data_IF_805387645642
#
_entry.id   IF_805387645642
#
_cell.length_a   1.000
_cell.length_b   1.000
_cell.length_c   1.000
_cell.angle_alpha   90.00
_cell.angle_beta   90.00
_cell.angle_gamma   90.00
#
_symmetry.space_group_name_H-M   'P 1'
#
loop_
_entity.id
_entity.type
_entity.pdbx_description
1 polymer ?
#
# COMPACT_ATOMS: atom_id res chain seq x y z
N UNK A 1 1.18 2.59 13.33
CA UNK A 1 1.21 1.92 12.16
C UNK A 1 1.01 1.91 10.81
N UNK A 2 -0.25 2.47 10.72
CA UNK A 2 -1.24 3.20 9.55
C UNK A 2 -0.05 3.80 8.48
N UNK A 3 0.69 4.55 9.30
CA UNK A 3 2.21 5.88 8.15
C UNK A 3 2.80 4.61 7.75
N UNK A 4 3.26 3.79 8.27
CA UNK A 4 4.26 2.99 8.12
C UNK A 4 3.69 1.66 6.97
N UNK A 5 2.37 1.59 7.05
CA UNK A 5 1.74 0.80 5.85
C UNK A 5 1.63 1.43 4.57
N UNK A 6 1.16 2.91 4.84
CA UNK A 6 1.18 3.92 3.83
C UNK A 6 2.35 4.12 2.93
N UNK A 7 3.53 4.44 3.89
CA UNK A 7 4.51 4.29 3.62
C UNK A 7 5.49 3.03 2.42
N UNK A 8 4.81 2.42 2.68
CA UNK A 8 4.91 0.82 2.03
C UNK A 8 4.58 0.83 0.36
N UNK A 9 2.80 1.00 0.98
CA UNK A 9 1.68 0.65 -0.26
C UNK A 9 2.52 2.53 -1.42
N UNK A 10 3.22 3.27 -0.64
CA UNK A 10 3.53 4.27 -1.77
C UNK A 10 4.62 4.49 -2.14
N UNK A 11 5.99 3.03 -1.98
CA UNK A 11 7.16 2.78 -2.88
C UNK A 11 6.70 2.66 -3.98
N UNK A 12 7.87 3.27 -4.95
CA UNK A 12 8.11 3.16 -6.18
C UNK A 12 7.84 1.74 -7.04
N UNK A 13 8.42 0.65 -6.51
CA UNK A 13 7.44 -0.71 -6.69
C UNK A 13 6.29 -1.09 -7.32
N UNK A 14 4.89 -0.20 -6.69
CA UNK A 14 3.97 0.21 -6.48
C UNK A 14 3.53 0.77 -7.51
N UNK A 15 4.01 1.50 -8.51
CA UNK A 15 3.84 2.83 -9.57
C UNK A 15 3.56 2.32 -10.97
N UNK A 16 4.48 1.01 -10.81
CA UNK A 16 3.65 0.21 -12.33
C UNK A 16 2.54 -0.65 -12.16
N UNK A 17 1.24 -0.51 -11.61
CA UNK A 17 0.30 -1.15 -10.81
C UNK A 17 0.87 -2.78 -10.50
N UNK A 18 -0.46 -3.14 -10.88
CA UNK A 18 -0.20 -4.35 -10.72
C UNK A 18 0.16 -5.72 -11.19
N UNK A 19 0.91 -6.55 -10.42
CA UNK A 19 1.52 -7.63 -11.51
C UNK A 19 1.06 -8.46 -12.24
N UNK A 20 1.17 -8.48 -13.54
CA UNK A 20 0.37 -9.13 -14.62
C UNK A 20 1.15 -10.68 -14.42
N UNK A 21 1.85 -11.04 -14.19
CA UNK A 21 1.80 -12.51 -13.73
C UNK A 21 1.88 -12.96 -12.31
N UNK A 22 1.96 -13.88 -12.04
CA UNK A 22 1.75 -14.66 -10.52
C UNK A 22 3.09 -14.71 -10.13
N UNK A 23 4.35 -14.93 -10.70
CA UNK A 23 5.75 -14.98 -10.49
C UNK A 23 6.24 -13.60 -10.50
N UNK A 24 5.57 -12.58 -11.15
CA UNK A 24 5.94 -11.11 -10.88
C UNK A 24 5.34 -10.69 -9.50
N UNK A 25 3.98 -11.13 -8.74
CA UNK A 25 3.29 -10.73 -7.59
C UNK A 25 4.23 -11.80 -6.27
N UNK A 26 4.81 -12.74 -6.43
CA UNK A 26 5.61 -13.60 -5.80
C UNK A 26 7.01 -12.92 -5.57
N UNK A 27 7.42 -12.72 -6.69
CA UNK A 27 8.64 -11.97 -6.28
C UNK A 27 8.63 -10.87 -5.74
N UNK A 28 7.73 -10.30 -5.81
CA UNK A 28 7.46 -8.92 -5.34
C UNK A 28 7.40 -8.90 -3.49
N UNK A 29 6.12 -10.29 -3.29
CA UNK A 29 6.00 -10.59 -2.00
C UNK A 29 7.07 -10.62 -1.15
N UNK A 30 8.33 -11.54 -1.73
CA UNK A 30 9.37 -12.18 -1.61
C UNK A 30 10.17 -11.27 -0.98
N UNK A 31 10.31 -10.23 -1.91
CA UNK A 31 11.17 -8.78 -1.58
C UNK A 31 10.55 -7.26 -0.61
N UNK A 32 9.48 -7.99 -0.49
CA UNK A 32 8.60 -7.09 0.29
C UNK A 32 7.78 -7.55 1.22
N UNK A 33 7.99 -8.10 2.36
CA UNK A 33 7.45 -9.43 2.76
C UNK A 33 6.08 -8.69 3.85
N UNK A 34 6.04 -7.46 4.43
CA UNK A 34 5.35 -6.50 4.73
C UNK A 34 4.82 -5.48 3.73
N UNK A 35 4.37 -5.82 2.57
CA UNK A 35 3.40 -5.16 1.36
C UNK A 35 2.11 -5.99 1.49
N UNK A 36 2.10 -7.23 1.96
CA UNK A 36 0.71 -7.63 2.35
C UNK A 36 0.06 -7.61 3.70
N UNK A 37 1.00 -7.34 4.96
CA UNK A 37 0.42 -6.89 5.52
C UNK A 37 0.15 -5.40 6.01
N UNK A 38 0.58 -4.87 4.60
CA UNK A 38 0.62 -3.11 4.53
C UNK A 38 -1.00 -3.21 3.93
N UNK A 39 -1.27 -3.95 2.92
CA UNK A 39 -2.40 -3.80 1.77
C UNK A 39 -3.58 -4.23 2.43
N UNK A 40 -3.64 -4.99 3.52
CA UNK A 40 -4.47 -6.08 4.21
C UNK A 40 -4.91 -5.31 5.24
N UNK A 41 -4.08 -4.50 6.13
CA UNK A 41 -4.45 -4.32 7.50
C UNK A 41 -4.14 -2.50 7.44
N UNK A 42 -3.51 -1.67 6.47
CA UNK A 42 -3.35 -0.35 6.60
C UNK A 42 -4.55 0.38 7.17
N UNK A 43 -6.09 0.07 6.50
CA UNK A 43 -6.87 0.83 7.06
C UNK A 43 -7.38 0.55 8.05
N UNK A 44 -7.25 -0.69 8.66
CA UNK A 44 -7.34 -1.21 10.60
C UNK A 44 -6.95 -0.79 11.27
N UNK A 45 -5.89 0.33 11.07
CA UNK A 45 -5.02 1.28 11.95
C UNK A 45 -5.56 2.35 11.83
N UNK A 46 -6.27 2.80 10.91
CA UNK A 46 -7.14 4.29 11.18
C UNK A 46 -7.82 4.41 12.44
N UNK A 47 -7.61 4.38 13.50
CA UNK A 47 -8.04 5.08 14.40
C UNK A 47 -8.97 6.42 14.48
N UNK A 48 -10.11 6.80 15.41
CA UNK A 48 -10.50 8.12 15.95
C UNK A 48 -9.43 8.99 16.20
N UNK A 49 -9.16 9.93 15.19
CA UNK A 49 -8.06 10.96 15.92
C UNK A 49 -7.26 10.87 14.79
N UNK A 50 -7.35 10.43 13.16
CA UNK A 50 -6.11 10.32 12.21
C UNK A 50 -5.62 11.83 12.37
N UNK A 51 -4.30 12.44 12.47
CA UNK A 51 -4.05 13.30 12.04
C UNK A 51 -3.60 14.37 10.70
N UNK A 52 -3.83 15.27 10.51
CA UNK A 52 -4.17 15.87 9.09
C UNK A 52 -2.67 15.56 8.19
N UNK A 53 -1.75 15.35 8.87
CA UNK A 53 -0.56 14.23 7.72
C UNK A 53 -0.80 13.20 7.35
N UNK A 54 -1.26 12.25 8.35
CA UNK A 54 -1.88 10.92 7.98
C UNK A 54 -3.12 11.03 7.17
N UNK A 55 -3.91 11.37 7.34
CA UNK A 55 -5.11 12.34 6.47
C UNK A 55 -4.26 12.07 5.06
N UNK A 56 -3.61 13.04 5.11
CA UNK A 56 -3.11 13.54 3.26
C UNK A 56 -2.07 12.33 2.90
N UNK A 57 -1.42 11.77 3.35
CA UNK A 57 -1.03 10.10 3.11
C UNK A 57 -2.04 9.13 2.46
N UNK A 58 -3.50 9.27 3.25
CA UNK A 58 -4.77 8.56 3.27
C UNK A 58 -4.99 8.44 1.78
N UNK A 59 -5.25 9.96 1.36
CA UNK A 59 -6.07 10.98 0.32
C UNK A 59 -4.58 10.48 -0.71
N UNK A 60 -3.27 10.87 -0.83
CA UNK A 60 -2.40 10.31 -1.47
C UNK A 60 -2.14 8.92 -2.25
N UNK A 61 -2.34 8.25 -1.68
CA UNK A 61 -2.07 6.87 -1.36
C UNK A 61 -3.70 6.36 -2.84
N UNK A 62 -4.94 6.94 -1.61
CA UNK A 62 -6.60 6.95 -2.52
C UNK A 62 -6.12 7.06 -4.26
N UNK A 63 -5.77 8.10 -4.23
CA UNK A 63 -5.53 9.09 -5.80
C UNK A 63 -4.60 8.43 -6.48
N UNK A 64 -3.47 7.57 -6.12
CA UNK A 64 -2.42 6.97 -6.85
C UNK A 64 -3.40 5.48 -7.49
N UNK A 65 -4.62 5.25 -8.83
CA UNK A 65 -4.83 4.33 -8.96
C UNK A 65 -4.46 2.84 -9.32
N UNK A 66 -3.22 3.07 -9.20
CA UNK A 66 -2.21 2.14 -10.02
C UNK A 66 -1.83 1.61 -8.67
N UNK A 67 -1.29 2.16 -7.75
CA UNK A 67 -0.81 1.50 -6.06
C UNK A 67 -2.08 0.89 -5.69
N UNK A 68 -3.11 1.47 -6.01
CA UNK A 68 -4.05 1.19 -5.20
C UNK A 68 -5.11 -0.12 -5.71
N UNK A 69 -4.51 -0.23 -6.79
CA UNK A 69 -4.69 -1.60 -7.87
C UNK A 69 -3.80 -2.79 -7.14
N UNK A 70 -2.60 -2.44 -6.96
CA UNK A 70 -1.60 -3.31 -7.09
C UNK A 70 -1.97 -3.58 -5.76
N UNK A 71 -2.04 -2.96 -4.33
CA UNK A 71 -2.54 -3.75 -3.00
C UNK A 71 -3.83 -4.45 -3.04
N UNK A 72 -4.42 -4.42 -3.97
CA UNK A 72 -5.88 -5.58 -4.18
C UNK A 72 -6.01 -6.63 -5.48
N UNK A 73 -4.86 -6.60 -5.76
CA UNK A 73 -4.05 -8.12 -6.50
C UNK A 73 -4.31 -9.00 -5.62
#
# INVERSE_FOLDING_TARGET
ITRTCLTILLYDEFDSGPCETYSAAKTLYENCPMLLYAAEYWHHHLGEGVSKDLNNLVIKFLHNSDKLRAAAQ
#
